data_IF_113496423107
#
_entry.id   IF_113496423107
#
_cell.length_a   1.000
_cell.length_b   1.000
_cell.length_c   1.000
_cell.angle_alpha   90.00
_cell.angle_beta   90.00
_cell.angle_gamma   90.00
#
_symmetry.space_group_name_H-M   'P 1'
#
loop_
_entity.id
_entity.type
_entity.pdbx_description
1 polymer ?
#
# COMPACT_ATOMS: atom_id res chain seq x y z
N UNK A 1 11.94 -40.88 -11.11
CA UNK A 1 12.35 -39.13 -11.16
C UNK A 1 11.51 -38.42 -12.08
N UNK A 2 10.06 -38.14 -11.80
CA UNK A 2 9.27 -37.33 -12.69
C UNK A 2 9.38 -36.32 -13.13
N UNK A 3 9.96 -36.51 -14.69
CA UNK A 3 10.53 -35.01 -15.36
C UNK A 3 8.62 -34.63 -16.09
N UNK A 4 7.76 -34.64 -15.35
CA UNK A 4 6.34 -34.09 -15.48
C UNK A 4 6.25 -32.89 -14.76
N UNK A 5 6.79 -32.54 -13.59
CA UNK A 5 7.21 -31.38 -12.88
C UNK A 5 7.69 -30.18 -13.46
N UNK A 6 8.69 -30.40 -14.34
CA UNK A 6 9.47 -29.37 -14.84
C UNK A 6 8.91 -28.18 -15.60
N UNK A 7 7.35 -28.42 -16.47
CA UNK A 7 7.54 -27.12 -17.66
C UNK A 7 6.31 -26.67 -17.19
N UNK A 8 6.03 -26.67 -15.68
CA UNK A 8 4.58 -25.41 -15.66
C UNK A 8 5.32 -24.37 -14.60
N UNK A 9 6.47 -24.16 -14.26
CA UNK A 9 7.49 -23.49 -12.95
C UNK A 9 8.18 -22.94 -13.24
N UNK A 10 8.23 -22.83 -14.61
CA UNK A 10 10.14 -22.05 -15.28
C UNK A 10 9.51 -20.61 -16.23
N UNK A 11 8.75 -19.57 -15.37
CA UNK A 11 8.58 -18.20 -16.10
C UNK A 11 9.12 -17.50 -15.66
N UNK A 12 9.99 -17.16 -14.74
CA UNK A 12 10.55 -15.66 -14.44
C UNK A 12 11.50 -15.82 -13.74
N UNK A 13 13.16 -16.22 -14.29
CA UNK A 13 13.90 -16.85 -13.60
C UNK A 13 13.58 -18.37 -12.88
N UNK A 14 13.30 -18.75 -13.46
CA UNK A 14 12.62 -20.61 -12.93
C UNK A 14 11.87 -20.46 -11.89
N UNK A 15 10.90 -19.00 -11.75
CA UNK A 15 9.81 -19.07 -10.70
C UNK A 15 9.06 -18.89 -10.91
N UNK A 16 7.95 -19.25 -10.10
CA UNK A 16 6.36 -19.50 -10.46
C UNK A 16 5.75 -18.29 -11.28
N UNK A 17 4.66 -18.06 -12.42
CA UNK A 17 4.62 -17.24 -12.81
C UNK A 17 3.85 -15.82 -12.20
N UNK A 18 3.13 -16.46 -10.77
CA UNK A 18 2.73 -15.52 -10.22
C UNK A 18 3.62 -14.07 -9.10
N UNK A 19 4.66 -14.91 -9.42
CA UNK A 19 6.02 -13.86 -8.78
C UNK A 19 6.01 -12.66 -9.50
N UNK A 20 5.58 -12.73 -10.64
CA UNK A 20 5.90 -11.58 -11.56
C UNK A 20 4.93 -10.91 -11.42
N UNK A 21 3.58 -11.20 -10.69
CA UNK A 21 2.21 -10.08 -10.51
C UNK A 21 2.71 -9.29 -9.44
N UNK A 22 3.00 -10.03 -8.59
CA UNK A 22 3.96 -9.73 -6.97
C UNK A 22 4.50 -8.62 -7.11
N UNK A 23 5.76 -8.87 -7.87
CA UNK A 23 6.66 -8.01 -8.44
C UNK A 23 6.29 -7.13 -8.72
N UNK A 24 5.60 -6.71 -9.75
CA UNK A 24 5.06 -5.36 -10.79
C UNK A 24 4.24 -4.45 -9.67
N UNK A 25 3.52 -5.39 -8.97
CA UNK A 25 2.66 -4.86 -7.98
C UNK A 25 3.39 -4.06 -6.60
N UNK A 26 4.27 -4.79 -5.96
CA UNK A 26 5.37 -4.32 -5.15
C UNK A 26 6.15 -3.41 -5.62
N UNK A 27 6.20 -3.17 -6.56
CA UNK A 27 7.45 -1.75 -7.51
C UNK A 27 6.36 -0.87 -7.66
N UNK A 28 5.11 -0.77 -8.33
CA UNK A 28 4.80 0.10 -8.33
C UNK A 28 3.68 0.86 -7.12
N UNK A 29 3.63 -0.17 -6.00
CA UNK A 29 3.13 0.40 -4.66
C UNK A 29 4.39 1.29 -4.18
N UNK A 30 5.83 0.53 -4.08
CA UNK A 30 7.07 1.14 -3.76
C UNK A 30 7.54 2.38 -4.63
N UNK A 31 7.28 2.51 -5.74
CA UNK A 31 7.35 4.11 -6.29
C UNK A 31 5.94 4.62 -6.11
N UNK A 32 5.23 4.52 -5.63
CA UNK A 32 4.32 5.71 -5.22
C UNK A 32 4.18 5.86 -3.67
N UNK A 33 4.73 5.02 -2.82
CA UNK A 33 5.43 5.31 -1.66
C UNK A 33 6.63 6.01 -1.13
N UNK A 34 7.27 5.72 -1.85
CA UNK A 34 8.91 6.03 -1.52
C UNK A 34 8.73 7.70 -2.18
N UNK A 35 8.17 7.50 -3.74
CA UNK A 35 7.70 8.86 -4.21
C UNK A 35 7.14 10.14 -3.62
N UNK A 36 6.15 9.41 -3.24
CA UNK A 36 5.36 10.44 -2.19
C UNK A 36 6.17 10.62 -0.89
N UNK A 37 6.58 9.77 -0.44
CA UNK A 37 7.25 9.71 1.24
C UNK A 37 8.79 10.84 0.88
N UNK A 38 9.06 10.75 0.27
CA UNK A 38 10.51 11.35 -0.19
C UNK A 38 10.07 13.54 -0.70
N UNK A 39 9.08 13.66 -1.06
CA UNK A 39 8.17 14.58 -0.72
C UNK A 39 7.55 15.41 0.19
N UNK A 40 7.00 14.71 1.43
CA UNK A 40 6.45 14.96 2.32
C UNK A 40 7.13 16.39 3.43
N UNK A 41 8.33 15.83 3.77
CA UNK A 41 9.11 16.45 4.89
C UNK A 41 9.36 18.18 3.76
N UNK A 42 9.96 17.91 2.76
CA UNK A 42 10.00 19.30 2.17
C UNK A 42 8.94 20.24 1.63
N UNK A 43 8.03 19.17 1.10
CA UNK A 43 6.20 20.20 1.03
C UNK A 43 5.88 20.50 2.44
N UNK A 44 6.12 20.38 3.46
CA UNK A 44 5.22 20.24 4.72
C UNK A 44 6.58 22.03 5.07
N UNK A 45 7.45 21.51 4.83
CA UNK A 45 8.19 22.40 5.41
C UNK A 45 8.69 23.97 4.46
N UNK A 46 7.88 23.62 3.16
CA UNK A 46 8.55 24.37 2.02
C UNK A 46 7.52 25.93 2.42
N UNK A 47 7.84 27.39 2.17
CA UNK A 47 6.77 28.68 2.25
C UNK A 47 5.55 28.42 1.37
N UNK A 48 4.55 28.90 1.89
CA UNK A 48 3.60 28.85 1.44
C UNK A 48 2.92 29.75 -0.23
N UNK A 49 3.95 30.49 -0.59
CA UNK A 49 4.52 30.96 -1.39
C UNK A 49 5.35 30.21 -2.60
N UNK A 50 5.84 29.35 -1.94
CA UNK A 50 6.05 28.10 -2.67
C UNK A 50 5.31 27.23 -3.07
N UNK A 51 3.70 26.92 -2.46
CA UNK A 51 3.08 26.14 -2.63
C UNK A 51 3.14 25.12 -1.27
N UNK A 52 3.87 25.03 -0.52
CA UNK A 52 4.14 24.21 0.60
C UNK A 52 3.60 24.60 1.67
N UNK A 53 3.55 24.32 3.07
CA UNK A 53 2.52 24.11 4.32
C UNK A 53 3.10 24.98 5.28
N UNK A 54 4.45 25.52 5.15
CA UNK A 54 4.93 26.41 6.09
C UNK A 54 5.10 26.11 7.63
N UNK A 55 5.09 24.58 7.75
CA UNK A 55 5.67 24.19 8.82
C UNK A 55 6.81 24.31 9.13
N UNK A 56 7.07 24.29 10.61
CA UNK A 56 8.50 24.31 11.57
C UNK A 56 9.08 23.19 11.42
N UNK A 57 10.43 22.47 10.82
CA UNK A 57 10.61 21.08 10.51
C UNK A 57 10.78 20.31 12.02
N UNK A 58 10.22 20.35 13.31
CA UNK A 58 10.05 19.22 14.40
C UNK A 58 8.32 19.41 13.99
N UNK A 59 7.61 20.17 13.49
CA UNK A 59 6.43 19.57 13.32
C UNK A 59 6.27 18.85 12.19
N UNK A 60 6.98 19.27 11.15
CA UNK A 60 6.98 18.24 9.86
C UNK A 60 7.44 16.88 9.98
N UNK A 61 8.57 16.90 11.31
CA UNK A 61 9.07 15.76 11.75
C UNK A 61 8.53 14.91 12.43
N UNK A 62 7.53 15.27 13.14
CA UNK A 62 6.55 14.66 14.27
C UNK A 62 5.23 13.88 13.06
N UNK A 63 4.52 15.01 12.34
CA UNK A 63 3.89 14.39 11.70
C UNK A 63 4.30 12.84 10.56
N UNK A 64 5.69 13.38 10.23
CA UNK A 64 6.65 11.78 9.30
C UNK A 64 6.59 10.90 10.44
N UNK A 65 7.05 11.38 11.04
CA UNK A 65 6.97 9.98 11.89
C UNK A 65 5.70 9.12 12.31
N UNK A 66 4.49 10.03 12.74
CA UNK A 66 3.31 9.45 13.08
C UNK A 66 2.80 8.73 11.67
N UNK A 67 2.91 9.70 10.84
CA UNK A 67 2.57 8.79 9.02
C UNK A 67 3.08 7.43 9.59
N UNK A 68 4.67 7.42 9.39
CA UNK A 68 5.38 5.94 9.14
C UNK A 68 4.46 5.09 10.47
N UNK A 69 4.55 5.58 11.38
CA UNK A 69 4.29 4.50 12.92
C UNK A 69 2.95 3.68 12.33
N UNK A 70 2.03 4.99 11.79
CA UNK A 70 0.38 4.57 11.74
C UNK A 70 0.24 3.20 10.26
N UNK A 71 1.32 3.54 9.58
CA UNK A 71 1.46 2.29 8.51
C UNK A 71 1.83 1.37 8.78
N UNK A 72 2.61 0.93 9.82
CA UNK A 72 3.08 -0.02 10.37
C UNK A 72 2.45 -0.69 11.33
N UNK A 73 1.58 -0.03 12.18
CA UNK A 73 0.65 -0.54 13.34
C UNK A 73 -0.90 -0.88 12.49
N UNK A 74 -1.11 -0.03 11.10
CA UNK A 74 -2.45 -0.49 10.49
C UNK A 74 -1.78 -2.09 9.60
N UNK A 75 -0.73 -2.54 9.40
CA UNK A 75 -0.52 -3.87 8.74
C UNK A 75 -0.76 -5.11 9.71
N UNK A 76 -1.04 -4.95 11.14
CA UNK A 76 -2.03 -5.93 12.07
C UNK A 76 -3.27 -6.33 12.10
N UNK A 77 -4.37 -5.25 11.99
CA UNK A 77 -5.54 -5.37 11.04
C UNK A 77 -5.54 -5.31 9.33
N UNK A 78 -4.51 -5.30 9.07
CA UNK A 78 -5.27 -5.55 7.51
C UNK A 78 -4.38 -6.87 7.46
N UNK A 79 -3.15 -7.71 8.03
CA UNK A 79 -3.45 -8.77 8.10
C UNK A 79 -4.20 -9.77 8.75
N UNK A 80 -5.10 -8.82 9.63
CA UNK A 80 -6.47 -9.94 10.43
C UNK A 80 -7.62 -10.02 9.46
N UNK A 81 -7.67 -8.99 8.46
CA UNK A 81 -8.71 -8.75 7.59
C UNK A 81 -8.07 -9.59 6.44
N UNK A 82 -6.98 -10.40 5.87
CA UNK A 82 -6.64 -11.18 5.12
C UNK A 82 -7.23 -12.36 5.48
N UNK A 83 -6.73 -12.74 6.78
CA UNK A 83 -7.48 -14.02 7.14
C UNK A 83 -8.14 -14.50 7.39
N UNK A 84 -9.07 -13.84 8.07
CA UNK A 84 -10.35 -14.08 8.60
C UNK A 84 -11.42 -13.32 7.39
N UNK A 85 -11.13 -12.14 7.06
CA UNK A 85 -12.60 -12.23 6.26
C UNK A 85 -12.50 -11.97 4.38
N UNK A 86 -11.58 -11.49 3.69
CA UNK A 86 -11.88 -11.30 2.42
C UNK A 86 -9.99 -12.54 1.79
N UNK A 87 -9.18 -12.93 2.32
CA UNK A 87 -8.02 -13.55 1.85
C UNK A 87 -7.03 -12.73 1.27
N UNK A 88 -5.68 -13.35 1.38
CA UNK A 88 -4.87 -12.35 0.89
C UNK A 88 -4.94 -11.50 -0.31
N UNK A 89 -5.47 -12.03 -1.27
CA UNK A 89 -5.09 -11.43 -2.72
C UNK A 89 -6.15 -10.38 -2.93
N UNK A 90 -7.29 -10.61 -2.56
CA UNK A 90 -8.85 -9.32 -2.35
C UNK A 90 -8.04 -8.37 -1.38
N UNK A 91 -7.54 -8.54 -0.63
CA UNK A 91 -6.90 -7.62 0.40
C UNK A 91 -5.73 -6.63 -0.19
N UNK A 92 -5.09 -7.18 -1.14
CA UNK A 92 -3.86 -6.85 -1.59
C UNK A 92 -4.54 -5.70 -2.67
N UNK A 93 -5.81 -5.93 -3.79
CA UNK A 93 -6.02 -5.37 -4.41
C UNK A 93 -6.97 -4.05 -3.97
N UNK A 94 -7.57 -4.67 -2.73
CA UNK A 94 -8.38 -3.24 -1.96
C UNK A 94 -6.86 -2.77 -1.20
N UNK A 95 -6.45 -2.97 -1.08
CA UNK A 95 -5.38 -1.91 -0.11
C UNK A 95 -4.86 -1.32 -1.38
N UNK A 96 -4.46 -1.50 -2.79
CA UNK A 96 -3.71 -0.92 -3.55
C UNK A 96 -4.99 -0.02 -4.37
N UNK A 97 -6.76 0.01 -4.37
CA UNK A 97 -7.26 0.69 -4.65
C UNK A 97 -7.31 2.09 -3.80
N UNK A 98 -7.28 1.51 -2.79
CA UNK A 98 -7.27 2.70 -1.32
C UNK A 98 -5.92 3.62 -1.26
N UNK A 99 -4.59 2.96 -1.36
CA UNK A 99 -3.62 3.97 -2.05
C UNK A 99 -3.60 4.86 -2.89
N UNK A 100 -4.08 3.84 -4.04
CA UNK A 100 -4.52 4.98 -5.10
C UNK A 100 -5.42 6.37 -4.91
N UNK A 101 -6.33 6.02 -4.58
CA UNK A 101 -7.13 7.00 -3.84
C UNK A 101 -6.48 8.29 -3.01
N UNK A 102 -5.87 7.47 -2.13
CA UNK A 102 -5.21 8.44 -1.32
C UNK A 102 -4.30 9.46 -1.74
N UNK A 103 -3.21 8.96 -2.92
CA UNK A 103 -2.30 9.91 -3.46
C UNK A 103 -3.32 10.55 -4.54
N UNK A 104 -4.52 10.89 -4.85
CA UNK A 104 -5.19 11.04 -5.73
C UNK A 104 -5.81 12.75 -5.05
N UNK A 105 -6.09 12.19 -3.43
CA UNK A 105 -6.77 13.16 -2.80
C UNK A 105 -4.93 13.99 -2.17
N UNK A 106 -4.42 13.01 -2.35
CA UNK A 106 -2.62 14.32 -1.78
C UNK A 106 -2.32 15.24 -3.17
N UNK A 107 -3.32 15.12 -4.17
CA UNK A 107 -2.77 15.89 -5.71
C UNK A 107 -3.53 16.96 -5.53
N UNK A 108 -4.64 16.69 -4.76
CA UNK A 108 -5.89 18.28 -4.31
C UNK A 108 -5.37 19.18 -3.48
N UNK A 109 -4.81 20.84 -3.98
CA UNK A 109 -4.21 21.08 -2.99
C UNK A 109 -4.84 21.82 -1.99
N UNK A 110 -4.61 21.27 -0.95
CA UNK A 110 -5.73 21.71 0.55
C UNK A 110 -4.84 20.97 1.65
N UNK A 111 -5.22 21.42 2.70
CA UNK A 111 -4.55 21.03 3.63
C UNK A 111 -5.06 19.80 4.31
N UNK A 112 -6.55 19.80 4.36
CA UNK A 112 -7.60 18.74 4.64
C UNK A 112 -7.75 17.66 3.96
N UNK A 113 -7.03 17.72 2.22
CA UNK A 113 -7.26 17.01 1.49
C UNK A 113 -5.35 16.06 1.49
N UNK A 114 -4.96 16.57 2.13
CA UNK A 114 -3.27 16.48 2.35
C UNK A 114 -3.35 15.18 3.37
N UNK A 115 -4.07 15.53 4.46
CA UNK A 115 -4.13 14.70 6.09
C UNK A 115 -5.16 13.52 5.65
N UNK A 116 -6.10 13.75 5.29
CA UNK A 116 -6.61 12.42 4.80
C UNK A 116 -6.07 11.59 3.35
N UNK A 117 -5.43 12.31 2.69
CA UNK A 117 -4.32 11.39 2.24
C UNK A 117 -3.54 10.53 2.50
N UNK A 118 -3.10 11.11 3.44
CA UNK A 118 -2.32 10.35 4.31
C UNK A 118 -2.72 9.48 5.09
N UNK A 119 -4.21 9.23 5.73
CA UNK A 119 -4.92 8.71 6.30
C UNK A 119 -4.86 7.51 5.39
N UNK A 120 -5.70 7.49 4.50
CA UNK A 120 -5.51 6.61 3.17
C UNK A 120 -4.72 6.19 2.69
N UNK A 121 -3.76 6.45 2.63
CA UNK A 121 -1.98 5.90 2.05
C UNK A 121 -1.89 4.99 3.11
N UNK A 122 -1.90 5.71 4.44
CA UNK A 122 -1.70 4.49 5.49
C UNK A 122 -2.23 3.18 5.73
N UNK A 123 -3.92 3.70 5.47
CA UNK A 123 -4.96 2.35 5.57
C UNK A 123 -4.77 1.37 4.65
N UNK A 124 -4.36 1.48 2.99
CA UNK A 124 -4.47 0.70 1.82
C UNK A 124 -2.99 0.09 1.95
N UNK A 125 -1.91 0.60 2.41
CA UNK A 125 -0.62 -0.15 2.65
C UNK A 125 -0.71 -0.89 3.87
N UNK A 126 -1.28 -0.88 5.16
CA UNK A 126 -1.30 -1.50 5.97
C UNK A 126 -2.14 -2.71 5.13
N UNK A 127 -3.06 -2.61 4.27
CA UNK A 127 -4.07 -3.88 3.72
C UNK A 127 -2.93 -4.67 3.01
N UNK A 128 -2.46 -3.85 2.25
CA UNK A 128 -1.66 -4.13 0.93
C UNK A 128 -0.38 -5.37 1.89
N UNK A 129 0.82 -4.32 2.08
CA UNK A 129 1.99 -5.29 2.64
C UNK A 129 2.14 -5.92 3.19
N UNK A 130 1.37 -6.51 4.07
CA UNK A 130 1.78 -7.60 5.08
C UNK A 130 1.28 -8.83 4.06
N UNK A 131 0.04 -8.70 3.07
CA UNK A 131 -0.64 -9.91 2.82
C UNK A 131 -0.19 -10.40 1.15
N UNK A 132 0.90 -9.69 0.73
CA UNK A 132 1.24 -9.57 -0.29
C UNK A 132 2.66 -10.36 -0.77
N UNK A 133 3.45 -10.20 0.81
CA UNK A 133 4.63 -10.85 1.18
C UNK A 133 4.18 -12.05 1.31
N UNK A 134 3.08 -12.61 1.86
CA UNK A 134 2.16 -13.80 2.66
C UNK A 134 1.91 -14.40 1.23
N UNK A 135 1.34 -14.23 0.20
CA UNK A 135 1.15 -15.00 -1.42
C UNK A 135 2.62 -15.04 -1.98
N UNK A 136 3.39 -14.39 -1.54
CA UNK A 136 5.23 -14.83 -1.93
C UNK A 136 5.06 -16.14 -1.47
N UNK A 137 5.33 -16.38 -0.43
CA UNK A 137 5.40 -17.61 -0.11
C UNK A 137 4.56 -18.99 -0.35
N UNK A 138 3.37 -18.32 -0.52
CA UNK A 138 1.81 -19.43 -0.93
C UNK A 138 2.44 -20.15 -2.07
N UNK A 139 2.93 -19.46 -3.02
CA UNK A 139 3.59 -19.87 -4.69
C UNK A 139 4.11 -20.79 -4.49
N UNK A 140 4.83 -21.44 -3.86
CA UNK A 140 6.11 -22.29 -3.76
C UNK A 140 5.66 -23.36 -2.63
N UNK A 141 5.59 -24.57 -3.23
CA UNK A 141 5.35 -25.86 -2.29
C UNK A 141 5.99 -26.20 -1.27
N UNK A 142 5.63 -26.35 0.22
CA UNK A 142 6.71 -26.67 1.37
C UNK A 142 7.71 -27.56 0.62
N UNK A 143 9.18 -27.45 1.24
CA UNK A 143 10.56 -27.60 0.91
C UNK A 143 11.07 -27.00 -0.14
N UNK A 144 10.25 -26.34 -1.48
CA UNK A 144 10.97 -26.00 -2.61
C UNK A 144 11.88 -24.99 -2.03
N UNK A 145 13.46 -25.43 -2.34
CA UNK A 145 14.41 -24.49 -2.48
C UNK A 145 14.95 -23.29 -3.02
N UNK A 146 13.95 -22.71 -3.96
CA UNK A 146 13.61 -21.99 -4.85
C UNK A 146 13.15 -20.64 -3.77
N UNK A 147 12.14 -21.22 -2.80
CA UNK A 147 11.60 -19.70 -1.91
C UNK A 147 12.36 -18.54 -1.49
N UNK A 148 13.84 -19.09 -1.20
CA UNK A 148 14.75 -17.73 -0.41
C UNK A 148 15.24 -16.95 -2.05
N UNK A 149 15.29 -17.29 -2.94
CA UNK A 149 15.67 -16.52 -4.59
C UNK A 149 14.51 -16.45 -4.63
N UNK A 150 12.98 -16.54 -4.73
CA UNK A 150 12.16 -15.95 -4.71
C UNK A 150 11.80 -14.64 -3.82
N UNK A 151 12.57 -14.58 -2.73
CA UNK A 151 12.17 -13.27 -1.65
C UNK A 151 13.05 -12.28 -2.37
N UNK A 152 14.26 -12.93 -3.00
CA UNK A 152 15.24 -12.20 -2.88
C UNK A 152 14.77 -11.67 -4.34
N UNK A 153 13.70 -11.94 -5.57
CA UNK A 153 13.69 -11.32 -6.58
C UNK A 153 12.42 -10.02 -6.19
N UNK A 154 12.06 -11.06 -5.26
CA UNK A 154 10.14 -9.64 -4.46
C UNK A 154 11.24 -8.75 -4.72
N UNK A 155 11.82 -8.75 -3.25
CA UNK A 155 12.44 -7.12 -2.89
C UNK A 155 13.23 -6.58 -3.83
N UNK A 156 13.99 -7.35 -4.79
CA UNK A 156 14.03 -6.34 -5.98
C UNK A 156 13.62 -5.24 -5.94
N UNK A 157 12.49 -5.84 -6.18
CA UNK A 157 11.06 -4.85 -6.44
C UNK A 157 11.04 -3.55 -6.01
N UNK A 158 11.21 -3.67 -4.71
CA UNK A 158 11.57 -2.68 -3.49
C UNK A 158 12.41 -1.34 -4.23
N UNK A 159 13.57 -2.07 -4.20
CA UNK A 159 14.94 -1.34 -4.75
C UNK A 159 13.72 -0.53 -6.22
N UNK A 160 13.77 -1.16 -7.28
CA UNK A 160 13.59 -0.61 -8.31
C UNK A 160 12.46 0.19 -8.07
N UNK A 161 11.68 0.31 -7.75
CA UNK A 161 10.09 0.96 -7.10
C UNK A 161 10.86 2.40 -6.80
N UNK A 162 11.53 2.17 -5.49
CA UNK A 162 12.01 3.41 -4.87
C UNK A 162 12.70 4.36 -5.68
N UNK A 163 13.18 4.22 -6.51
CA UNK A 163 14.29 4.55 -7.63
C UNK A 163 13.26 5.24 -8.02
N UNK A 164 12.53 4.67 -9.14
CA UNK A 164 11.61 4.95 -9.78
C UNK A 164 10.91 6.50 -9.57
N UNK A 165 10.21 5.96 -7.87
CA UNK A 165 9.39 7.23 -7.03
C UNK A 165 10.20 8.16 -7.18
N UNK A 166 11.26 8.34 -6.41
CA UNK A 166 12.67 9.37 -6.34
C UNK A 166 12.47 10.30 -7.73
N UNK A 167 13.11 9.73 -8.69
CA UNK A 167 13.21 10.04 -9.89
C UNK A 167 12.01 10.97 -10.42
N UNK A 168 10.47 9.88 -10.67
CA UNK A 168 9.84 10.55 -10.92
C UNK A 168 8.68 12.18 -10.24
N UNK A 169 8.38 11.03 -8.91
CA UNK A 169 7.58 12.06 -8.52
C UNK A 169 8.59 12.88 -7.85
N UNK A 170 9.84 12.74 -7.28
CA UNK A 170 10.52 13.70 -6.79
C UNK A 170 10.89 15.28 -7.98
N UNK A 171 11.36 14.49 -9.64
CA UNK A 171 11.33 15.68 -10.23
C UNK A 171 10.24 16.53 -9.92
N UNK A 172 9.02 15.67 -10.79
CA UNK A 172 7.71 16.29 -10.72
C UNK A 172 7.38 17.35 -9.77
N UNK A 173 7.72 17.01 -8.84
CA UNK A 173 7.22 18.36 -6.93
C UNK A 173 8.02 19.19 -6.90
N UNK A 174 9.64 18.99 -7.36
CA UNK A 174 9.99 20.25 -6.68
C UNK A 174 10.37 21.21 -8.13
N UNK A 175 10.02 20.17 -9.32
CA UNK A 175 10.34 21.27 -10.97
C UNK A 175 9.04 22.10 -11.51
N UNK A 176 8.08 20.77 -11.25
CA UNK A 176 6.76 21.21 -11.54
C UNK A 176 5.63 21.61 -10.95
N UNK A 177 5.69 20.97 -9.45
CA UNK A 177 4.82 21.28 -8.27
C UNK A 177 4.43 20.37 -7.64
N UNK A 178 4.52 20.87 -6.40
CA UNK A 178 4.15 19.24 -5.40
C UNK A 178 2.93 18.31 -5.68
N UNK A 179 1.41 18.75 -5.92
CA UNK A 179 0.86 18.06 -5.96
C UNK A 179 0.83 17.21 -7.66
N UNK A 180 1.87 17.61 -8.22
CA UNK A 180 2.01 17.06 -9.62
C UNK A 180 2.93 15.71 -9.29
N UNK A 181 3.63 16.01 -8.29
CA UNK A 181 4.72 14.99 -7.32
C UNK A 181 3.60 13.70 -7.17
N UNK A 182 2.63 14.22 -6.22
CA UNK A 182 2.05 13.35 -5.20
C UNK A 182 0.73 12.57 -6.44
N UNK A 183 0.28 13.36 -7.45
CA UNK A 183 -0.99 12.85 -8.49
C UNK A 183 0.40 11.54 -9.41
N UNK A 184 1.50 11.78 -9.55
CA UNK A 184 2.24 11.47 -10.65
C UNK A 184 2.31 9.85 -10.03
N UNK A 185 2.80 9.38 -8.06
CA UNK A 185 2.28 8.39 -7.32
C UNK A 185 1.40 7.69 -7.49
N UNK A 186 -0.26 8.38 -7.72
CA UNK A 186 -1.59 8.15 -8.01
C UNK A 186 -1.63 7.24 -9.03
N UNK A 187 -0.66 7.85 -10.31
CA UNK A 187 -1.00 7.11 -11.71
C UNK A 187 -0.13 6.13 -11.64
N UNK A 188 1.40 6.11 -11.26
CA UNK A 188 2.04 4.95 -11.41
C UNK A 188 1.10 3.67 -10.24
N UNK A 189 0.12 3.87 -9.07
CA UNK A 189 -0.20 2.86 -8.17
C UNK A 189 -1.58 2.52 -9.05
N UNK A 190 -1.78 3.58 -10.10
CA UNK A 190 -2.78 2.81 -11.05
C UNK A 190 -2.55 1.57 -12.10
N UNK A 191 -1.65 2.09 -12.61
CA UNK A 191 -0.69 0.95 -12.92
C UNK A 191 -0.78 -0.65 -12.31
N UNK A 192 -0.28 -0.11 -11.57
CA UNK A 192 -0.19 -1.18 -10.34
C UNK A 192 -1.82 -1.53 -9.78
N UNK A 193 -2.54 -1.32 -9.91
CA UNK A 193 -4.24 -1.79 -9.47
C UNK A 193 -4.61 -2.59 -10.85
N UNK A 194 -4.58 -1.35 -12.06
CA UNK A 194 -4.64 -2.45 -13.45
C UNK A 194 -3.65 -4.14 -13.07
N UNK A 195 -3.05 -3.80 -13.96
CA UNK A 195 -1.50 -5.11 -14.00
C UNK A 195 -2.24 -6.22 -12.97
N UNK A 196 -2.28 -5.84 -11.57
CA UNK A 196 -2.57 -6.65 -10.45
C UNK A 196 -4.07 -7.56 -11.17
N UNK A 197 -5.23 -6.53 -11.62
CA UNK A 197 -6.59 -6.82 -11.84
C UNK A 197 -6.04 -7.57 -12.75
N UNK A 198 -5.36 -7.92 -13.70
CA UNK A 198 -5.24 -8.57 -15.70
C UNK A 198 -4.59 -9.82 -15.17
N UNK A 199 -3.30 -9.73 -14.07
CA UNK A 199 -2.20 -10.76 -13.84
C UNK A 199 -3.00 -11.71 -13.06
N UNK A 200 -3.59 -10.79 -11.79
CA UNK A 200 -4.31 -11.96 -10.34
C UNK A 200 -4.41 -13.39 -10.52
N UNK A 201 -4.90 -13.67 -11.68
CA UNK A 201 -4.83 -15.28 -12.42
C UNK A 201 -3.60 -16.31 -12.17
N UNK A 202 -2.58 -15.31 -12.69
CA UNK A 202 -1.41 -16.02 -12.07
C UNK A 202 -0.99 -16.68 -11.04
N UNK A 203 -1.84 -16.27 -9.96
CA UNK A 203 -1.66 -16.42 -8.25
C UNK A 203 -2.07 -18.08 -8.11
N UNK A 204 -3.26 -18.27 -8.74
CA UNK A 204 -3.62 -19.31 -8.67
C UNK A 204 -4.62 -19.16 -7.41
N UNK A 205 -3.96 -20.53 -6.16
CA UNK A 205 -5.01 -20.58 -5.37
C UNK A 205 -4.21 -19.68 -3.96
N UNK A 206 -2.90 -19.36 -4.23
CA UNK A 206 -1.69 -18.79 -3.14
C UNK A 206 -3.13 -17.01 -2.77
N UNK A 207 -2.89 -17.08 -1.47
CA UNK A 207 -3.58 -16.07 -0.95
C UNK A 207 -5.22 -15.83 -0.99
N UNK A 208 -5.85 -16.99 -1.65
CA UNK A 208 -6.93 -17.27 -1.44
C UNK A 208 -7.46 -17.42 -0.18
N UNK A 209 -9.19 -16.89 0.13
CA UNK A 209 -9.52 -16.77 1.33
C UNK A 209 -9.19 -18.44 1.97
N UNK A 210 -9.23 -18.34 3.25
CA UNK A 210 -8.97 -20.12 3.87
C UNK A 210 -10.53 -20.21 3.84
N UNK A 211 -10.97 -22.05 3.65
CA UNK A 211 -12.45 -22.27 3.66
C UNK A 211 -12.56 -22.52 5.34
N UNK A 212 -13.18 -21.06 5.78
CA UNK A 212 -14.01 -21.00 6.83
C UNK A 212 -15.00 -22.01 6.59
N UNK A 213 -15.01 -23.07 7.59
CA UNK A 213 -16.45 -23.94 7.69
C UNK A 213 -17.79 -23.52 8.18
N UNK A 214 -17.71 -22.70 9.38
CA UNK A 214 -18.42 -21.97 9.80
C UNK A 214 -18.96 -20.68 9.57
N UNK A 215 -20.29 -20.66 8.80
CA UNK A 215 -20.89 -19.96 8.26
C UNK A 215 -20.87 -18.76 9.17
N UNK A 216 -21.36 -18.94 10.56
CA UNK A 216 -21.20 -17.87 12.22
C UNK A 216 -20.40 -17.06 12.23
N UNK A 217 -19.10 -17.91 12.46
CA UNK A 217 -17.79 -17.02 12.42
C UNK A 217 -17.45 -16.04 11.45
N UNK A 218 -18.06 -16.27 9.89
CA UNK A 218 -18.04 -15.52 8.90
C UNK A 218 -18.29 -14.25 9.40
N UNK A 219 -19.89 -13.99 9.52
CA UNK A 219 -21.09 -13.27 9.65
C UNK A 219 -20.21 -12.38 10.94
N UNK A 220 -19.60 -12.82 12.06
CA UNK A 220 -19.39 -12.12 13.21
C UNK A 220 -18.11 -11.37 12.49
N UNK A 221 -17.29 -12.27 12.24
CA UNK A 221 -15.80 -11.42 11.66
C UNK A 221 -16.29 -10.22 10.46
N UNK A 222 -17.34 -10.42 9.37
CA UNK A 222 -17.67 -8.92 9.17
C UNK A 222 -18.60 -8.00 9.62
N UNK A 223 -19.19 -8.46 10.58
CA UNK A 223 -20.12 -7.90 11.40
C UNK A 223 -19.17 -6.61 12.35
N UNK A 224 -17.79 -7.44 12.88
CA UNK A 224 -16.90 -6.84 13.31
C UNK A 224 -16.14 -5.40 12.67
N UNK A 225 -15.57 -6.17 11.48
CA UNK A 225 -15.61 -5.50 10.27
C UNK A 225 -15.99 -4.21 10.31
N UNK A 226 -17.62 -4.51 9.92
CA UNK A 226 -18.72 -2.89 9.51
C UNK A 226 -18.45 -2.23 10.87
N UNK A 227 -18.60 -2.29 11.51
CA UNK A 227 -18.60 -1.44 12.69
C UNK A 227 -17.61 -1.08 13.21
N UNK A 228 -16.00 -1.32 12.78
CA UNK A 228 -14.92 -1.15 13.18
C UNK A 228 -14.63 0.02 11.85
N UNK A 229 -14.97 -0.46 10.83
CA UNK A 229 -14.86 0.41 9.68
C UNK A 229 -15.83 2.00 9.68
N UNK A 230 -17.52 1.19 10.27
CA UNK A 230 -17.88 2.61 10.13
C UNK A 230 -17.46 3.81 11.17
N UNK A 231 -16.66 3.14 12.70
CA UNK A 231 -16.60 4.05 13.27
C UNK A 231 -15.20 4.82 13.13
N UNK A 232 -14.22 4.09 11.94
CA UNK A 232 -13.33 5.06 11.78
C UNK A 232 -13.99 5.99 10.62
N UNK A 233 -14.63 5.61 9.56
CA UNK A 233 -15.42 6.65 9.01
C UNK A 233 -15.45 8.07 9.63
N UNK A 234 -16.72 7.29 10.55
CA UNK A 234 -17.38 8.42 11.46
C UNK A 234 -16.30 9.64 11.83
N UNK A 235 -15.27 8.71 12.62
CA UNK A 235 -14.12 9.61 13.13
C UNK A 235 -12.92 10.48 11.89
N UNK A 236 -13.08 10.09 10.76
CA UNK A 236 -12.27 10.72 9.78
C UNK A 236 -13.34 11.49 9.32
N UNK A 237 -14.61 11.19 8.84
CA UNK A 237 -15.81 12.57 8.35
C UNK A 237 -15.76 13.75 9.45
N UNK A 238 -15.79 13.35 11.03
CA UNK A 238 -15.95 14.40 11.61
C UNK A 238 -14.84 15.37 11.96
N UNK A 239 -13.37 14.99 11.78
CA UNK A 239 -12.41 15.17 11.45
C UNK A 239 -12.61 16.17 10.49
N UNK A 240 -12.23 15.87 8.92
CA UNK A 240 -12.57 16.33 8.49
C UNK A 240 -13.63 17.66 8.47
N UNK A 241 -14.45 17.92 9.26
CA UNK A 241 -15.95 19.11 9.02
C UNK A 241 -14.97 19.73 10.66
N UNK A 242 -13.79 19.01 11.05
CA UNK A 242 -13.10 20.25 12.07
C UNK A 242 -14.19 20.18 13.09
N UNK A 243 -14.75 19.37 13.44
CA UNK A 243 -15.55 18.94 14.83
C UNK A 243 -14.83 18.76 16.22
N UNK A 244 -13.38 18.40 15.62
CA UNK A 244 -12.18 18.37 16.56
C UNK A 244 -10.70 18.25 15.50
N UNK A 245 -10.12 18.64 16.65
CA UNK A 245 -8.61 18.74 16.24
C UNK A 245 -7.55 18.64 17.20
N UNK A 246 -6.11 17.99 16.31
CA UNK A 246 -5.30 17.78 16.98
C UNK A 246 -4.27 18.97 17.11
N UNK A 247 -4.43 19.34 18.31
CA UNK A 247 -3.25 20.79 18.52
C UNK A 247 -1.94 20.37 18.54
N UNK A 248 -1.08 21.02 17.76
CA UNK A 248 0.26 20.58 17.90
C UNK A 248 1.05 20.70 18.90
N UNK A 249 0.64 20.91 19.70
CA UNK A 249 0.65 21.16 21.16
C UNK A 249 1.27 20.06 22.13
N UNK A 250 0.52 18.95 21.65
CA UNK A 250 0.30 17.60 22.16
C UNK A 250 1.04 16.59 21.43
N UNK A 251 1.65 16.82 20.21
CA UNK A 251 2.55 16.03 19.26
C UNK A 251 4.53 16.38 19.73
#
# INVERSE_FOLDING_TARGET
MNENLRTEDTYFFGHPKGLVTLFLTEMWERMSFYGMRGLLVLFMTREITDGGMNLSAPEAMAIYGIYGASVYFLCVPGGWVADKIFGAQRTVLYGAIVITLGHYVLAIPSDKTFFLGLVLVSIGTGLLKPNISTIVGELYKPGDLRIDSGYTIFYMSINIGSMLGFLVCGYLGEKVGWHWGFGAAGVGMTFGVLQYIFTKNSLGNAGKRPNLSDKEDINKYLSTFKYASAILILFLVTGFLGIWSVDAEFL
#
